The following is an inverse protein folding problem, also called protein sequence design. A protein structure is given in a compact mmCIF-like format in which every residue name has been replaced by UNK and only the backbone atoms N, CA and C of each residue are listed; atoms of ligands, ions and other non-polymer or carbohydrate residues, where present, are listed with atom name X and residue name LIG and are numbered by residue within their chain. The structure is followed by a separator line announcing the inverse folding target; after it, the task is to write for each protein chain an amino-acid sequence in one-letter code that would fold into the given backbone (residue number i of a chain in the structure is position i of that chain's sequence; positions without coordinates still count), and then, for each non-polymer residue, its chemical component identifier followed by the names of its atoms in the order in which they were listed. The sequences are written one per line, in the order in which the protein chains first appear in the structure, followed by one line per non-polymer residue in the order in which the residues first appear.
data_IF_680758251036
#
_entry.id   IF_680758251036
#
_cell.length_a   1.000
_cell.length_b   1.000
_cell.length_c   1.000
_cell.angle_alpha   90.00
_cell.angle_beta   90.00
_cell.angle_gamma   90.00
#
_symmetry.space_group_name_H-M   'P 1'
#
loop_
_entity.id
_entity.type
_entity.pdbx_description
1 polymer ?
#
# COMPACT_ATOMS: atom_id res chain seq x y z
N UNK A 1 17.74 6.84 10.85
CA UNK A 1 17.42 5.59 11.31
C UNK A 1 16.09 5.30 11.03
N UNK A 2 14.94 6.13 12.03
CA UNK A 2 13.66 5.09 11.80
C UNK A 2 13.01 5.09 10.48
N UNK A 3 12.87 6.02 9.76
CA UNK A 3 12.70 5.79 8.38
C UNK A 3 13.46 4.38 7.21
N UNK A 4 14.77 4.57 7.30
CA UNK A 4 15.32 3.17 7.03
C UNK A 4 14.90 1.60 7.48
N UNK A 5 14.52 1.70 8.98
CA UNK A 5 13.57 0.42 9.37
C UNK A 5 12.21 0.13 8.69
N UNK A 6 11.73 1.63 8.27
CA UNK A 6 10.22 1.16 8.12
C UNK A 6 10.69 0.66 6.53
N UNK A 7 11.43 1.84 5.57
CA UNK A 7 12.10 1.05 4.28
C UNK A 7 12.34 -0.40 4.21
N UNK A 8 13.33 -0.54 5.17
CA UNK A 8 13.90 -1.95 5.47
C UNK A 8 12.41 -3.50 5.96
N UNK A 9 11.66 -2.88 6.05
CA UNK A 9 10.65 -3.69 6.48
C UNK A 9 9.55 -3.72 5.77
N UNK A 10 9.49 -2.66 4.96
CA UNK A 10 8.31 -2.56 3.61
C UNK A 10 9.22 -3.41 2.19
N UNK A 11 10.68 -3.26 2.23
CA UNK A 11 10.91 -3.43 0.55
C UNK A 11 11.64 -5.13 0.99
N UNK A 12 12.88 -5.12 1.95
CA UNK A 12 14.14 -5.61 2.48
C UNK A 12 13.06 -7.10 2.93
N UNK A 13 12.86 -7.06 4.30
CA UNK A 13 11.75 -8.27 4.87
C UNK A 13 10.59 -8.54 3.77
N UNK A 14 9.60 -7.42 3.41
CA UNK A 14 8.91 -7.54 2.57
C UNK A 14 7.29 -7.93 3.91
N UNK A 15 7.47 -6.61 4.54
CA UNK A 15 6.13 -7.50 5.38
C UNK A 15 5.65 -5.89 5.44
N UNK A 16 3.97 -5.41 5.13
CA UNK A 16 3.23 -4.15 5.04
C UNK A 16 3.93 -3.15 3.96
N UNK A 17 4.57 -3.71 3.09
CA UNK A 17 4.98 -2.87 1.76
C UNK A 17 3.87 -3.09 0.93
N UNK A 18 4.04 -2.53 -0.34
CA UNK A 18 3.46 -3.01 -2.09
C UNK A 18 3.62 -3.92 -2.28
N UNK A 19 4.48 -5.02 -1.74
CA UNK A 19 4.41 -5.93 -2.86
C UNK A 19 3.22 -7.29 -1.78
N UNK A 20 3.15 -7.19 -0.49
CA UNK A 20 2.18 -7.95 -0.16
C UNK A 20 0.42 -7.06 -0.40
N UNK A 21 0.75 -6.27 -0.59
CA UNK A 21 -0.36 -5.48 -1.61
C UNK A 21 -1.37 -6.45 -3.07
N UNK A 22 -0.02 -6.61 -3.53
CA UNK A 22 -0.35 -6.56 -5.06
C UNK A 22 -0.12 -8.47 -5.04
N UNK A 23 0.19 -9.45 -4.15
CA UNK A 23 -0.17 -10.30 -3.77
C UNK A 23 -1.76 -10.36 -3.69
N UNK A 24 -2.31 -9.62 -2.77
CA UNK A 24 -3.61 -9.77 -2.22
C UNK A 24 -4.51 -9.10 -3.22
N UNK A 25 -3.68 -8.59 -4.19
CA UNK A 25 -4.82 -8.08 -5.44
C UNK A 25 -5.07 -9.08 -6.20
N UNK A 26 -3.91 -9.71 -6.41
CA UNK A 26 -4.10 -11.28 -6.95
C UNK A 26 -4.49 -11.81 -6.84
N UNK A 27 -4.51 -12.33 -5.39
CA UNK A 27 -5.47 -13.39 -4.58
C UNK A 27 -7.12 -13.23 -5.37
N UNK A 28 -7.22 -11.66 -4.90
CA UNK A 28 -8.75 -10.99 -5.23
C UNK A 28 -9.13 -10.71 -6.34
N UNK A 29 -8.49 -10.92 -7.28
CA UNK A 29 -8.51 -11.04 -8.79
C UNK A 29 -9.34 -12.83 -9.16
N UNK A 30 -8.01 -13.33 -8.54
CA UNK A 30 -8.65 -14.86 -9.20
C UNK A 30 -9.68 -15.62 -8.29
N UNK A 31 -9.82 -15.10 -7.27
CA UNK A 31 -11.11 -15.00 -5.98
C UNK A 31 -12.55 -14.33 -6.95
N UNK A 32 -12.51 -13.66 -7.65
CA UNK A 32 -13.13 -13.02 -7.82
C UNK A 32 -14.21 -14.45 -8.86
N UNK A 33 -13.64 -15.05 -9.63
CA UNK A 33 -13.81 -15.86 -10.64
C UNK A 33 -14.32 -17.45 -10.13
N UNK A 34 -13.83 -17.74 -9.19
CA UNK A 34 -13.67 -18.77 -8.37
C UNK A 34 -14.98 -18.83 -7.65
N UNK A 35 -15.51 -17.63 -7.00
CA UNK A 35 -16.62 -16.92 -6.22
C UNK A 35 -17.71 -16.43 -6.84
N UNK A 36 -17.17 -16.48 -8.16
CA UNK A 36 -18.23 -16.05 -9.41
C UNK A 36 -18.88 -14.26 -8.65
N UNK A 37 -17.84 -13.51 -8.03
CA UNK A 37 -18.15 -12.01 -7.41
C UNK A 37 -17.61 -11.29 -7.63
N UNK A 38 -18.33 -10.47 -9.17
CA UNK A 38 -17.38 -9.55 -10.01
C UNK A 38 -16.76 -8.35 -9.29
N UNK A 39 -17.29 -8.32 -7.95
CA UNK A 39 -16.78 -7.00 -7.21
C UNK A 39 -15.02 -6.81 -6.88
N UNK A 40 -14.99 -8.45 -6.27
CA UNK A 40 -13.50 -8.37 -6.15
C UNK A 40 -12.95 -8.55 -6.72
N UNK A 41 -13.20 -8.20 -8.33
CA UNK A 41 -12.37 -7.88 -9.23
C UNK A 41 -12.13 -6.21 -9.61
N UNK A 42 -12.75 -5.56 -8.87
CA UNK A 42 -12.71 -4.25 -9.21
C UNK A 42 -11.66 -3.92 -7.83
N UNK A 43 -12.05 -4.44 -6.52
CA UNK A 43 -11.50 -4.32 -5.39
C UNK A 43 -9.90 -5.11 -5.81
N UNK A 44 -9.65 -5.58 -6.69
CA UNK A 44 -8.26 -5.93 -6.54
C UNK A 44 -7.12 -4.95 -7.02
N UNK A 45 -8.05 -4.05 -8.15
CA UNK A 45 -7.52 -2.89 -8.83
C UNK A 45 -7.44 -1.76 -7.83
N UNK A 46 -8.13 -1.49 -7.11
CA UNK A 46 -8.21 -0.80 -6.00
C UNK A 46 -6.52 -1.16 -4.87
N UNK A 47 -6.15 -2.29 -4.59
CA UNK A 47 -5.70 -2.77 -3.55
C UNK A 47 -4.54 -2.78 -4.73
N UNK A 48 -4.29 -2.77 -5.77
CA UNK A 48 -2.79 -2.52 -6.66
C UNK A 48 -2.32 -0.61 -6.29
N UNK A 49 -3.48 0.08 -6.65
CA UNK A 49 -3.17 1.44 -6.51
C UNK A 49 -3.09 1.35 -4.90
N UNK A 50 -3.49 1.00 -3.88
CA UNK A 50 -2.54 1.09 -2.90
C UNK A 50 -1.25 0.68 -2.11
N UNK A 51 -0.89 -0.72 -2.94
CA UNK A 51 0.02 -1.20 -3.12
C UNK A 51 1.41 -0.31 -3.70
N UNK A 52 0.62 0.52 -4.90
CA UNK A 52 1.50 1.62 -5.97
C UNK A 52 1.83 2.81 -5.33
N UNK A 53 0.88 3.41 -4.03
CA UNK A 53 1.29 4.31 -2.33
C UNK A 53 2.34 3.64 -2.05
N UNK A 54 2.14 2.88 -1.36
CA UNK A 54 3.04 2.48 -0.23
C UNK A 54 4.83 2.18 -0.94
N UNK A 55 4.85 1.89 -2.30
CA UNK A 55 5.83 1.69 -3.40
C UNK A 55 6.51 2.99 -3.51
N UNK A 56 5.66 4.08 -3.63
CA UNK A 56 6.24 5.66 -3.84
C UNK A 56 6.34 6.26 -2.73
N UNK A 57 5.33 5.72 -0.92
CA UNK A 57 6.64 6.02 0.51
C UNK A 57 7.45 5.71 0.19
N UNK A 58 8.16 4.41 -0.19
CA UNK A 58 8.82 3.42 0.44
C UNK A 58 9.88 4.49 -0.34
N UNK A 59 9.67 4.49 -1.86
CA UNK A 59 10.49 5.28 -2.47
C UNK A 59 11.39 6.71 -2.11
N UNK A 60 10.32 7.19 -1.38
CA UNK A 60 10.40 9.06 -1.10
C UNK A 60 11.49 8.72 0.22
N UNK A 61 10.74 7.81 1.14
CA UNK A 61 11.58 7.27 2.51
C UNK A 61 13.06 7.11 2.26
N UNK A 62 13.51 6.44 0.99
CA UNK A 62 14.66 6.04 1.29
C UNK A 62 15.57 7.51 0.26
N UNK A 63 15.04 8.10 -0.15
CA UNK A 63 15.65 9.42 -0.82
C UNK A 63 16.24 10.35 0.86
N UNK A 64 14.89 10.21 1.48
CA UNK A 64 15.28 11.10 2.40
C UNK A 64 16.35 10.36 3.42
N UNK A 65 16.52 9.06 3.63
CA UNK A 65 17.39 8.51 4.65
C UNK A 65 18.59 8.85 3.72
N UNK A 66 18.81 9.06 2.70
CA UNK A 66 20.57 8.75 1.65
C UNK A 66 20.36 10.18 1.52
N UNK A 67 19.83 11.14 1.79
CA UNK A 67 19.81 12.75 1.96
C UNK A 67 20.06 13.19 0.45
N UNK A 68 19.15 12.13 -0.02
CA UNK A 68 18.70 13.01 -1.64
C UNK A 68 17.39 13.61 -1.51
N UNK A 69 16.92 13.98 -0.92
CA UNK A 69 15.36 14.95 -1.17
C UNK A 69 15.55 16.32 -1.66
N UNK A 70 15.14 16.64 -2.28
CA UNK A 70 15.43 18.32 -2.47
C UNK A 70 13.85 18.97 -1.65
N UNK A 71 13.19 18.10 -1.51
CA UNK A 71 11.48 18.33 -0.45
C UNK A 71 11.98 19.57 0.74
N UNK A 72 11.28 20.39 0.92
CA UNK A 72 11.36 21.21 2.16
C UNK A 72 10.00 20.17 3.18
N UNK A 73 10.28 20.10 4.14
CA UNK A 73 9.30 19.69 5.63
C UNK A 73 8.88 18.23 4.70
N UNK A 74 10.13 17.60 4.66
CA UNK A 74 9.84 16.46 3.98
C UNK A 74 8.95 14.99 4.82
N UNK A 75 9.47 15.27 6.09
CA UNK A 75 8.60 14.42 7.46
C UNK A 75 7.16 14.60 7.30
N UNK A 76 6.74 16.18 7.30
CA UNK A 76 5.12 15.75 7.27
C UNK A 76 4.43 15.73 5.99
N UNK A 77 5.56 15.70 4.63
CA UNK A 77 4.68 15.13 3.87
C UNK A 77 5.07 13.30 3.48
N UNK A 78 5.83 12.96 4.42
CA UNK A 78 5.85 11.50 4.43
C UNK A 78 4.78 10.48 5.71
N UNK A 79 4.78 11.44 6.30
CA UNK A 79 3.46 11.40 7.74
C UNK A 79 2.22 11.86 6.95
N UNK A 80 1.65 12.16 6.51
CA UNK A 80 0.62 12.67 5.22
C UNK A 80 0.33 11.51 4.43
N UNK A 81 0.95 11.09 3.70
CA UNK A 81 0.91 9.88 2.79
C UNK A 81 0.80 8.72 3.57
N UNK A 82 1.37 8.66 4.94
CA UNK A 82 0.94 7.34 5.65
C UNK A 82 -0.60 7.31 5.64
N UNK A 83 -0.92 8.90 6.27
CA UNK A 83 -2.45 8.51 6.93
C UNK A 83 -3.25 8.34 5.71
N UNK A 84 -2.73 8.95 4.26
CA UNK A 84 -3.68 8.70 3.19
C UNK A 84 -3.24 7.47 2.90
N UNK A 85 -2.75 6.66 3.31
CA UNK A 85 -2.51 4.96 2.48
C UNK A 85 -3.65 4.36 3.65
N UNK A 86 -3.83 4.79 5.27
CA UNK A 86 -4.13 3.99 5.81
C UNK A 86 -5.85 4.43 5.72
N UNK A 87 -6.16 5.66 5.55
CA UNK A 87 -7.51 5.81 5.60
C UNK A 87 -8.27 5.30 4.08
N UNK A 88 -7.46 5.15 3.03
CA UNK A 88 -7.34 3.91 1.62
C UNK A 88 -7.81 2.75 2.04
N UNK A 89 -6.63 2.34 2.84
CA UNK A 89 -6.64 0.24 3.79
C UNK A 89 -8.35 0.36 4.51
N UNK A 90 -8.58 1.50 5.39
CA UNK A 90 -9.69 1.43 5.96
C UNK A 90 -11.03 1.32 5.01
N UNK A 91 -11.46 2.25 3.86
CA UNK A 91 -12.31 2.17 3.31
C UNK A 91 -12.16 1.35 2.44
N UNK A 92 -11.04 0.58 1.99
CA UNK A 92 -10.99 -0.91 0.94
C UNK A 92 -11.36 -2.05 1.98
N UNK A 93 -11.23 -2.13 3.07
CA UNK A 93 -11.31 -3.18 3.92
C UNK A 93 -13.14 -3.45 4.27
N UNK A 94 -13.49 -2.27 4.40
CA UNK A 94 -14.59 -1.94 4.67
C UNK A 94 -15.70 -2.70 4.12
N UNK A 95 -15.32 -1.99 1.99
CA UNK A 95 -16.15 -2.53 0.86
C UNK A 95 -15.75 -4.14 1.10
N UNK A 96 -14.56 -4.33 1.53
CA UNK A 96 -13.76 -5.93 1.10
C UNK A 96 -15.43 -6.57 1.99
N UNK A 97 -15.23 -6.33 3.25
CA UNK A 97 -16.22 -6.89 4.42
C UNK A 97 -17.63 -6.86 3.81
N UNK A 98 -18.06 -5.82 3.00
CA UNK A 98 -19.25 -5.96 2.43
C UNK A 98 -19.77 -6.88 1.07
N UNK A 99 -18.34 -7.10 0.18
CA UNK A 99 -18.73 -7.65 -0.81
C UNK A 99 -18.31 -9.34 -0.55
N UNK A 100 -17.46 -9.64 0.67
CA UNK A 100 -17.57 -10.91 0.90
C UNK A 100 -18.86 -11.44 1.53
N UNK A 101 -19.46 -10.67 2.46
CA UNK A 101 -20.90 -11.02 3.23
C UNK A 101 -22.19 -11.76 2.09
#
# INVERSE_FOLDING_TARGET
HYLAQIVRMQEEIGTGGGGFRYIFAAFLQESALVLAKPQLRELSFEMTRIGDRWRDFALEASRVYKNRSSKTDVYNLLSSELLKIADLEEDFFKKLKKAIA
#
